data_IF_410968031789
#
_entry.id   IF_410968031789
#
_cell.length_a   1.000
_cell.length_b   1.000
_cell.length_c   1.000
_cell.angle_alpha   90.00
_cell.angle_beta   90.00
_cell.angle_gamma   90.00
#
_symmetry.space_group_name_H-M   'P 1'
#
loop_
_entity.id
_entity.type
_entity.pdbx_description
1 polymer ?
#
# COMPACT_ATOMS: atom_id res chain seq x y z
N UNK A 1 56.13 -26.11 -45.13
CA UNK A 1 55.10 -26.54 -44.57
C UNK A 1 55.40 -27.53 -43.24
N UNK A 2 55.07 -26.79 -42.39
CA UNK A 2 54.30 -25.91 -41.79
C UNK A 2 53.49 -26.06 -40.24
N UNK A 3 54.96 -24.68 -39.58
CA UNK A 3 54.16 -24.10 -38.33
C UNK A 3 53.00 -24.73 -37.05
N UNK A 4 53.81 -25.12 -35.91
CA UNK A 4 53.01 -25.27 -34.78
C UNK A 4 53.05 -24.03 -33.56
N UNK A 5 52.96 -22.95 -33.72
CA UNK A 5 52.76 -22.70 -32.55
C UNK A 5 53.02 -22.35 -30.87
N UNK A 6 53.69 -21.63 -30.23
CA UNK A 6 53.38 -20.55 -29.30
C UNK A 6 52.22 -20.78 -28.59
N UNK A 7 52.51 -20.99 -27.30
CA UNK A 7 51.38 -21.18 -25.93
C UNK A 7 52.37 -20.53 -24.62
N UNK A 8 52.31 -19.14 -24.79
CA UNK A 8 52.29 -18.98 -23.39
C UNK A 8 50.80 -17.43 -23.74
N UNK A 9 49.84 -17.27 -23.50
CA UNK A 9 48.66 -16.37 -23.02
C UNK A 9 49.09 -16.01 -21.21
N UNK A 10 49.61 -15.58 -21.20
CA UNK A 10 49.84 -15.10 -19.49
C UNK A 10 48.71 -14.71 -19.26
N UNK A 11 47.80 -15.52 -18.22
CA UNK A 11 46.68 -14.82 -17.59
C UNK A 11 46.86 -13.71 -16.37
N UNK A 12 45.85 -12.55 -17.06
CA UNK A 12 45.95 -11.76 -15.85
C UNK A 12 44.74 -10.68 -15.79
N UNK A 13 43.55 -11.68 -15.34
CA UNK A 13 42.01 -11.50 -15.48
C UNK A 13 42.49 -10.98 -13.54
N UNK A 14 42.41 -9.42 -13.85
CA UNK A 14 42.37 -8.50 -12.61
C UNK A 14 40.53 -8.85 -12.16
N UNK A 15 40.89 -9.41 -11.14
CA UNK A 15 39.43 -9.40 -10.26
C UNK A 15 39.47 -8.09 -9.81
N UNK A 16 38.38 -7.70 -10.98
CA UNK A 16 37.24 -6.61 -9.41
C UNK A 16 36.58 -6.78 -8.62
N UNK A 17 36.63 -7.46 -7.80
CA UNK A 17 35.69 -7.60 -6.55
C UNK A 17 35.71 -5.88 -6.02
N UNK A 18 34.97 -5.93 -5.38
CA UNK A 18 34.02 -4.36 -4.65
C UNK A 18 33.30 -3.26 -5.86
N UNK A 19 32.39 -3.29 -5.61
CA UNK A 19 31.49 -3.09 -4.21
C UNK A 19 29.69 -3.24 -4.84
N UNK A 20 29.36 -4.60 -5.23
CA UNK A 20 27.31 -4.67 -5.28
C UNK A 20 27.13 -4.48 -4.17
N UNK A 21 27.27 -3.10 -3.33
CA UNK A 21 25.99 -3.00 -2.40
C UNK A 21 24.94 -3.72 -2.87
N UNK A 22 24.69 -4.74 -2.34
CA UNK A 22 23.17 -5.54 -2.12
C UNK A 22 22.36 -4.62 -1.64
N UNK A 23 21.87 -3.91 -3.14
CA UNK A 23 20.49 -3.83 -2.67
C UNK A 23 19.09 -4.52 -2.21
N UNK A 24 19.72 -4.46 -0.66
CA UNK A 24 18.99 -5.22 0.09
C UNK A 24 17.18 -5.03 0.08
N UNK A 25 16.17 -5.76 -0.99
CA UNK A 25 15.18 -5.69 -0.91
C UNK A 25 14.81 -5.41 0.11
N UNK A 26 14.44 -4.34 0.73
CA UNK A 26 13.31 -4.08 2.05
C UNK A 26 12.28 -5.77 2.02
N UNK A 27 12.13 -6.30 3.15
CA UNK A 27 11.80 -7.16 3.30
C UNK A 27 10.65 -7.22 2.98
N UNK A 28 9.41 -7.99 2.14
CA UNK A 28 8.72 -7.88 2.08
C UNK A 28 7.41 -8.00 2.52
N UNK A 29 6.92 -6.52 2.77
CA UNK A 29 6.16 -6.50 4.44
C UNK A 29 4.89 -7.64 4.32
N UNK A 30 4.29 -7.44 5.82
CA UNK A 30 3.13 -9.02 5.49
C UNK A 30 1.86 -8.01 4.40
N UNK A 31 1.38 -8.41 3.87
CA UNK A 31 0.21 -8.03 3.11
C UNK A 31 -0.72 -8.13 4.56
N UNK A 32 -1.43 -7.18 4.42
CA UNK A 32 -2.91 -7.10 5.07
C UNK A 32 -3.89 -7.08 4.58
N UNK A 33 -4.72 -7.12 3.15
CA UNK A 33 -5.10 -7.34 2.14
C UNK A 33 -4.91 -8.43 1.66
N UNK A 34 -5.56 -9.63 1.42
CA UNK A 34 -5.23 -10.98 0.21
C UNK A 34 -5.80 -10.91 -1.04
N UNK A 35 -6.55 -9.65 -1.30
CA UNK A 35 -7.19 -9.28 -3.08
C UNK A 35 -8.37 -9.81 -3.18
N UNK A 36 -8.84 -10.67 -1.95
CA UNK A 36 -9.97 -11.47 -2.19
C UNK A 36 -11.57 -11.44 -1.07
N UNK A 37 -10.73 -11.01 0.10
CA UNK A 37 -11.73 -11.20 1.14
C UNK A 37 -11.49 -10.10 1.92
N UNK A 38 -12.42 -9.71 2.27
CA UNK A 38 -11.88 -8.54 4.10
C UNK A 38 -11.84 -9.58 5.28
N UNK A 39 -11.35 -10.61 5.02
CA UNK A 39 -11.43 -11.54 6.16
C UNK A 39 -10.06 -10.71 6.92
N UNK A 40 -10.67 -10.90 8.82
CA UNK A 40 -9.84 -9.80 9.65
C UNK A 40 -10.23 -8.76 9.56
N UNK A 41 -11.21 -8.35 8.78
CA UNK A 41 -11.68 -6.90 9.01
C UNK A 41 -12.86 -6.86 9.26
N UNK A 42 -13.14 -5.64 9.52
CA UNK A 42 -15.15 -5.35 10.23
C UNK A 42 -15.40 -3.98 9.60
N UNK A 43 -16.34 -3.55 9.09
CA UNK A 43 -16.63 -2.51 8.59
C UNK A 43 -18.18 -2.62 7.48
N UNK A 44 -18.96 -1.41 7.74
CA UNK A 44 -20.29 -1.75 6.59
C UNK A 44 -19.96 -2.36 4.91
N UNK A 45 -20.27 -3.08 4.63
CA UNK A 45 -20.18 -4.28 3.50
C UNK A 45 -20.92 -3.20 2.16
N UNK A 46 -21.64 -2.26 2.86
CA UNK A 46 -22.85 -1.63 1.54
C UNK A 46 -21.87 -0.36 1.64
N UNK A 47 -20.81 -0.30 1.93
CA UNK A 47 -19.91 0.64 1.58
C UNK A 47 -18.44 0.36 1.03
N UNK A 48 -18.29 -1.09 1.52
CA UNK A 48 -16.64 -1.30 0.95
C UNK A 48 -17.53 -2.77 0.44
N UNK A 49 -16.60 -2.88 -0.73
CA UNK A 49 -16.20 -4.16 -1.47
C UNK A 49 -14.80 -4.63 -1.96
N UNK A 50 -14.97 -5.93 -2.02
CA UNK A 50 -13.72 -6.25 -3.27
C UNK A 50 -13.69 -6.33 -4.36
N UNK A 51 -13.37 -5.19 -5.49
CA UNK A 51 -13.40 -5.51 -7.10
C UNK A 51 -11.81 -5.78 -7.62
N UNK A 52 -11.28 -6.18 -8.59
CA UNK A 52 -10.60 -6.19 -9.52
C UNK A 52 -9.33 -6.06 -8.24
N UNK A 53 -9.07 -7.08 -7.31
CA UNK A 53 -8.24 -7.02 -6.41
C UNK A 53 -8.05 -6.28 -5.28
N UNK A 54 -9.05 -4.99 -5.58
CA UNK A 54 -8.58 -3.47 -4.37
C UNK A 54 -9.95 -3.78 -3.73
N UNK A 55 -9.71 -2.85 -2.59
CA UNK A 55 -10.47 -2.63 -1.38
C UNK A 55 -11.26 -1.30 -2.48
N UNK A 56 -12.88 -1.40 -2.61
CA UNK A 56 -13.01 -0.14 -2.96
C UNK A 56 -14.21 0.33 -2.21
N UNK A 57 -14.11 1.74 -1.97
CA UNK A 57 -14.65 2.59 -0.46
C UNK A 57 -16.37 3.23 -1.51
N UNK A 58 -16.80 3.61 -0.91
CA UNK A 58 -18.24 4.79 -1.54
C UNK A 58 -18.69 3.78 -2.81
N UNK A 59 -19.36 4.55 -3.82
CA UNK A 59 -20.31 4.35 -5.14
C UNK A 59 -20.24 5.78 -5.40
N UNK A 60 -20.14 5.04 -7.12
CA UNK A 60 -20.56 6.07 -7.71
C UNK A 60 -22.62 6.82 -8.09
N UNK A 61 -23.32 5.90 -7.07
CA UNK A 61 -24.55 5.85 -7.38
C UNK A 61 -25.30 6.49 -6.32
N UNK A 62 -24.80 7.01 -5.03
CA UNK A 62 -25.49 7.51 -4.27
C UNK A 62 -23.97 8.54 -3.00
N UNK A 63 -24.54 9.69 -2.42
CA UNK A 63 -23.96 10.05 -1.64
C UNK A 63 -24.00 9.15 -0.35
N UNK A 64 -22.66 9.57 0.07
CA UNK A 64 -22.30 8.69 1.76
C UNK A 64 -22.94 9.73 2.59
N UNK A 65 -23.58 8.46 3.30
CA UNK A 65 -24.50 9.52 4.18
C UNK A 65 -23.50 10.17 5.70
N UNK A 66 -22.82 9.51 5.71
CA UNK A 66 -22.03 9.75 7.18
C UNK A 66 -20.38 9.35 6.71
N UNK A 67 -19.48 9.02 7.63
CA UNK A 67 -18.27 8.47 7.62
C UNK A 67 -18.42 7.19 7.80
N UNK A 68 -17.71 6.14 6.77
CA UNK A 68 -18.01 4.81 6.70
C UNK A 68 -16.62 4.20 6.96
N UNK A 69 -16.08 3.27 8.00
CA UNK A 69 -14.68 2.46 8.32
C UNK A 69 -14.81 1.15 8.25
N UNK A 70 -13.23 0.51 7.23
CA UNK A 70 -13.12 -0.49 7.32
C UNK A 70 -12.18 -0.25 8.00
N UNK A 71 -12.18 -1.38 9.04
CA UNK A 71 -10.58 -1.87 10.12
C UNK A 71 -10.65 -2.65 10.41
N UNK A 72 -9.03 -3.21 10.48
CA UNK A 72 -8.51 -4.36 10.86
C UNK A 72 -9.02 -4.75 12.13
N UNK A 73 -9.85 -6.40 12.35
CA UNK A 73 -9.64 -6.52 13.53
C UNK A 73 -8.34 -6.92 14.55
N UNK A 74 -7.27 -7.37 14.19
CA UNK A 74 -5.90 -6.90 14.60
C UNK A 74 -5.29 -5.16 14.53
N UNK A 75 -5.09 -5.03 15.95
CA UNK A 75 -4.14 -4.11 15.94
C UNK A 75 -2.60 -3.86 15.93
N UNK A 76 -2.01 -3.06 15.50
CA UNK A 76 -0.34 -2.85 15.27
C UNK A 76 0.40 -1.87 15.71
N UNK A 77 1.38 -2.44 16.32
CA UNK A 77 2.75 -1.90 17.15
C UNK A 77 2.84 -0.81 16.43
N UNK A 78 4.46 -0.64 16.26
CA UNK A 78 5.32 0.10 14.64
C UNK A 78 5.02 -0.58 13.79
N UNK A 79 5.17 0.62 12.60
CA UNK A 79 4.77 -0.21 11.10
C UNK A 79 5.35 0.52 10.11
N UNK A 80 5.59 0.28 8.91
CA UNK A 80 5.37 1.05 7.62
C UNK A 80 4.30 0.61 6.63
N UNK A 81 4.13 1.19 6.59
CA UNK A 81 2.82 0.92 5.68
C UNK A 81 2.88 1.42 4.63
N UNK A 82 2.89 0.00 3.01
CA UNK A 82 2.97 0.90 2.17
C UNK A 82 1.81 0.36 1.22
N UNK A 83 0.89 1.16 0.36
CA UNK A 83 -0.22 0.96 -0.43
C UNK A 83 -0.47 1.91 -1.61
N UNK A 84 -0.99 1.57 -2.68
CA UNK A 84 -1.33 2.18 -3.63
C UNK A 84 -2.73 2.80 -3.38
N UNK A 85 -3.55 4.05 -4.00
CA UNK A 85 -4.77 4.71 -3.47
C UNK A 85 -4.71 5.08 -4.68
N UNK A 86 -6.48 5.51 -5.28
CA UNK A 86 -6.96 5.98 -6.70
C UNK A 86 -8.45 6.60 -5.98
N UNK A 87 -8.24 8.00 -5.91
CA UNK A 87 -9.46 8.72 -5.79
C UNK A 87 -10.33 8.96 -7.01
N UNK A 88 -12.05 8.62 -6.86
CA UNK A 88 -12.70 8.83 -8.07
C UNK A 88 -13.99 9.26 -7.76
N UNK A 89 -14.39 10.40 -8.84
CA UNK A 89 -15.58 11.18 -8.26
C UNK A 89 -14.93 12.95 -8.07
N UNK A 90 -15.78 13.48 -8.82
CA UNK A 90 -15.21 15.10 -8.49
C UNK A 90 -15.78 15.58 -6.61
N UNK A 91 -14.94 15.99 -5.91
CA UNK A 91 -15.34 16.89 -4.70
C UNK A 91 -14.65 15.03 -3.21
N UNK A 92 -13.94 14.30 -4.09
CA UNK A 92 -13.74 13.44 -3.90
C UNK A 92 -13.05 13.15 -2.55
N UNK A 93 -13.19 12.88 -1.08
CA UNK A 93 -12.48 12.86 0.33
C UNK A 93 -12.60 10.98 0.61
N UNK A 94 -11.03 10.89 0.88
CA UNK A 94 -10.82 9.91 1.66
C UNK A 94 -9.81 9.59 2.73
N UNK A 95 -9.23 8.84 3.42
CA UNK A 95 -7.94 8.43 4.38
C UNK A 95 -7.95 7.09 4.36
N UNK A 96 -6.46 6.95 4.85
CA UNK A 96 -6.22 5.92 5.65
C UNK A 96 -6.25 6.56 7.24
N UNK A 97 -6.85 5.80 8.23
CA UNK A 97 -6.69 5.90 9.48
C UNK A 97 -5.82 5.32 9.98
N UNK A 98 -4.20 5.17 11.28
CA UNK A 98 -4.15 4.70 11.82
C UNK A 98 -3.81 4.93 13.19
N UNK A 99 -3.60 4.24 14.28
CA UNK A 99 -3.38 4.26 15.57
C UNK A 99 -5.04 4.58 15.87
N UNK A 100 -6.02 3.94 15.23
CA UNK A 100 -7.45 4.24 15.11
C UNK A 100 -7.84 3.00 16.60
N UNK A 101 -8.66 3.83 17.32
CA UNK A 101 -9.65 2.95 17.91
C UNK A 101 -11.30 3.30 17.75
N UNK A 102 -12.28 1.98 17.65
CA UNK A 102 -13.30 2.46 18.19
C UNK A 102 -13.93 3.21 18.86
N UNK A 103 -14.77 3.82 18.58
CA UNK A 103 -15.94 4.55 19.57
C UNK A 103 -17.03 3.75 19.94
N UNK A 104 -17.45 2.81 21.03
CA UNK A 104 -18.37 2.21 21.59
C UNK A 104 -19.72 2.71 20.77
N UNK A 105 -20.76 1.96 20.30
CA UNK A 105 -22.00 2.15 20.06
C UNK A 105 -21.70 3.69 19.31
N UNK A 106 -21.03 3.53 18.22
CA UNK A 106 -21.18 5.04 17.38
C UNK A 106 -20.39 4.59 15.96
N UNK A 107 -20.63 5.44 14.97
CA UNK A 107 -19.71 5.07 13.29
C UNK A 107 -18.48 5.49 13.34
N UNK A 108 -18.27 6.61 14.22
CA UNK A 108 -16.81 7.38 14.07
C UNK A 108 -15.95 6.40 14.74
N UNK A 109 -15.07 6.79 14.83
CA UNK A 109 -13.52 6.56 15.31
C UNK A 109 -12.62 7.10 15.52
N UNK A 110 -11.25 7.05 16.42
CA UNK A 110 -10.68 8.33 17.03
C UNK A 110 -9.13 7.49 16.40
N UNK A 111 -8.70 9.07 16.27
CA UNK A 111 -7.14 8.02 15.24
C UNK A 111 -6.55 9.44 14.74
N UNK A 112 -5.06 9.03 13.62
CA UNK A 112 -4.54 10.11 12.90
C UNK A 112 -5.12 9.56 11.60
N UNK A 113 -5.25 10.29 10.67
CA UNK A 113 -5.72 10.45 9.34
C UNK A 113 -4.47 10.89 8.44
N UNK A 114 -3.97 9.88 7.50
CA UNK A 114 -3.53 10.64 6.37
C UNK A 114 -4.54 10.96 4.99
N UNK A 115 -4.87 12.37 5.15
CA UNK A 115 -6.51 11.98 4.69
C UNK A 115 -5.61 12.12 2.89
N UNK A 116 -6.65 11.77 2.27
CA UNK A 116 -6.63 12.00 0.66
C UNK A 116 -7.96 12.69 -0.33
N UNK A 117 -7.58 14.16 -0.19
CA UNK A 117 -9.03 14.46 -0.72
C UNK A 117 -8.10 15.47 -1.95
N UNK A 118 -9.49 15.98 -3.03
CA UNK A 118 -8.58 16.86 -3.89
C UNK A 118 -9.25 18.26 -3.49
N UNK A 119 -7.86 19.13 -2.98
CA UNK A 119 -7.61 20.99 -3.26
C UNK A 119 -8.87 21.35 -3.73
N UNK A 120 -9.85 21.20 -3.58
CA UNK A 120 -11.23 22.15 -4.25
C UNK A 120 -10.52 23.52 -4.00
N UNK A 121 -10.77 24.82 -4.99
CA UNK A 121 -10.47 25.77 -5.10
C UNK A 121 -11.45 26.70 -3.55
N UNK A 122 -12.13 26.40 -2.91
CA UNK A 122 -13.68 27.05 -2.48
C UNK A 122 -13.72 25.99 -1.09
N UNK A 123 -13.15 25.04 -0.93
CA UNK A 123 -12.87 24.49 0.48
C UNK A 123 -11.99 24.48 1.27
N UNK A 124 -11.37 24.99 2.00
CA UNK A 124 -10.18 25.03 3.15
C UNK A 124 -10.64 23.62 3.76
N UNK A 125 -9.70 22.10 3.84
CA UNK A 125 -9.78 21.42 4.66
C UNK A 125 -9.23 22.79 6.12
#
# INVERSE_FOLDING_TARGET
MTLRHLALVVFAVAVFLFDIAALADEPAGRAIFDGESFAGWEGNLDWFRVEDKAVVAGTMKKPIPRNEFLCTEREYGDFELTLKAKLLGDGANAGIQFRTKRIPNHHEVSGYQCDMGVVSKDHNI
#
